data_IF_530889604571
#
_entry.id   IF_530889604571
#
_cell.length_a   1.000
_cell.length_b   1.000
_cell.length_c   1.000
_cell.angle_alpha   90.00
_cell.angle_beta   90.00
_cell.angle_gamma   90.00
#
_symmetry.space_group_name_H-M   'P 1'
#
loop_
_entity.id
_entity.type
_entity.pdbx_description
1 polymer ?
#
# COMPACT_ATOMS: atom_id res chain seq x y z
N UNK A 1 -6.83 13.80 -28.68
CA UNK A 1 -5.78 13.44 -28.52
C UNK A 1 -4.31 13.78 -27.16
N UNK A 2 -3.99 15.07 -27.48
CA UNK A 2 -3.31 15.75 -26.30
C UNK A 2 -4.05 15.34 -25.07
N UNK A 3 -4.51 16.13 -24.32
CA UNK A 3 -5.12 15.22 -23.33
C UNK A 3 -5.00 14.02 -22.57
N UNK A 4 -5.73 13.22 -23.01
CA UNK A 4 -5.15 11.42 -22.96
C UNK A 4 -3.52 11.46 -22.41
N UNK A 5 -2.69 11.75 -23.47
CA UNK A 5 -1.54 11.47 -23.18
C UNK A 5 -0.79 12.88 -22.31
N UNK A 6 -1.55 13.61 -22.07
CA UNK A 6 -1.14 14.83 -20.79
C UNK A 6 -1.80 14.09 -19.63
N UNK A 7 -2.60 13.70 -19.39
CA UNK A 7 -3.00 12.96 -18.24
C UNK A 7 -2.27 11.89 -17.35
N UNK A 8 -1.85 11.13 -18.78
CA UNK A 8 -1.30 9.75 -18.37
C UNK A 8 -0.03 9.89 -18.55
N UNK A 9 1.11 11.03 -18.54
CA UNK A 9 2.24 11.32 -18.07
C UNK A 9 2.56 12.51 -16.58
N UNK A 10 1.07 12.89 -16.61
CA UNK A 10 0.93 12.92 -15.16
C UNK A 10 0.72 12.23 -14.04
N UNK A 11 -0.15 10.84 -14.40
CA UNK A 11 -0.34 9.75 -13.88
C UNK A 11 1.14 9.06 -13.36
N UNK A 12 2.23 8.77 -14.70
CA UNK A 12 3.35 8.86 -14.37
C UNK A 12 4.25 9.61 -13.46
N UNK A 13 4.57 10.73 -13.70
CA UNK A 13 4.89 11.98 -12.66
C UNK A 13 4.67 11.72 -11.43
N UNK A 14 3.35 11.66 -11.20
CA UNK A 14 2.91 11.41 -9.77
C UNK A 14 3.06 10.17 -9.29
N UNK A 15 3.71 8.99 -10.02
CA UNK A 15 4.19 7.90 -9.29
C UNK A 15 5.47 8.12 -9.07
N UNK A 16 6.14 8.69 -9.53
CA UNK A 16 7.73 8.93 -9.30
C UNK A 16 7.94 10.01 -8.17
N UNK A 17 6.92 11.55 -8.19
CA UNK A 17 6.94 12.18 -7.62
C UNK A 17 6.04 11.83 -5.87
N UNK A 18 4.98 11.03 -5.82
CA UNK A 18 4.21 11.29 -4.34
C UNK A 18 4.79 10.03 -3.12
N UNK A 19 6.35 9.56 -3.49
CA UNK A 19 6.99 9.63 -2.32
C UNK A 19 8.37 10.86 -1.67
N UNK A 20 8.40 11.63 -2.75
CA UNK A 20 9.40 12.41 -2.89
C UNK A 20 8.84 13.72 -2.08
N UNK A 21 7.42 13.89 -2.20
CA UNK A 21 6.53 15.16 -2.08
C UNK A 21 6.61 15.06 -0.50
N UNK A 22 6.21 16.07 0.13
CA UNK A 22 6.38 15.80 1.82
C UNK A 22 5.21 16.31 1.99
N UNK A 23 4.62 15.19 3.52
CA UNK A 23 3.05 15.15 4.01
C UNK A 23 2.17 15.90 4.24
N UNK A 24 2.95 17.13 3.95
CA UNK A 24 1.92 18.82 4.80
C UNK A 24 3.14 20.18 4.24
N UNK A 25 2.88 20.61 3.31
CA UNK A 25 3.60 21.85 2.84
C UNK A 25 2.64 23.02 3.71
N UNK A 26 3.36 24.26 4.03
CA UNK A 26 2.28 25.11 4.53
C UNK A 26 2.25 25.79 3.73
N UNK A 27 0.96 26.36 3.01
CA UNK A 27 0.64 27.23 2.42
C UNK A 27 -0.36 28.14 3.11
N UNK A 28 0.37 29.66 3.54
CA UNK A 28 0.29 30.44 4.49
C UNK A 28 -0.73 29.84 5.96
N UNK A 29 -1.78 29.61 6.21
CA UNK A 29 -2.26 29.01 7.81
C UNK A 29 -2.89 27.30 7.09
N UNK A 30 -2.95 26.94 5.63
CA UNK A 30 -3.04 26.01 5.35
C UNK A 30 -2.06 25.04 5.07
N UNK A 31 -2.05 23.80 5.76
CA UNK A 31 -1.34 22.82 5.45
C UNK A 31 -1.93 21.60 4.51
N UNK A 32 -1.56 21.63 3.35
CA UNK A 32 -2.21 20.96 2.29
C UNK A 32 -0.81 20.20 1.80
N UNK A 33 -1.57 18.58 1.41
CA UNK A 33 -0.06 17.43 1.32
C UNK A 33 -0.11 17.92 -0.46
N UNK A 34 1.10 18.20 -0.91
CA UNK A 34 1.09 18.14 -2.47
C UNK A 34 1.14 17.29 -3.32
N UNK A 35 0.88 15.64 -2.74
CA UNK A 35 0.47 14.84 -3.62
C UNK A 35 -0.64 14.52 -3.37
N UNK A 36 -1.78 15.34 -2.71
CA UNK A 36 -3.05 14.91 -2.89
C UNK A 36 -3.86 16.11 -3.89
N UNK A 37 -3.15 17.35 -4.38
CA UNK A 37 -3.07 17.95 -5.03
C UNK A 37 -2.87 17.44 -6.65
N UNK A 38 -1.78 17.17 -7.03
CA UNK A 38 -1.30 16.29 -7.87
C UNK A 38 -2.53 15.33 -8.69
N UNK A 39 -2.61 14.72 -7.36
CA UNK A 39 -3.85 13.57 -7.56
C UNK A 39 -5.36 14.05 -8.34
N UNK A 40 -5.97 15.17 -7.07
CA UNK A 40 -6.87 16.06 -7.61
C UNK A 40 -6.96 17.12 -8.91
N UNK A 41 -5.91 17.46 -9.22
CA UNK A 41 -5.53 18.25 -11.23
C UNK A 41 -5.62 16.78 -11.63
N UNK A 42 -5.11 15.68 -11.51
CA UNK A 42 -5.41 14.27 -12.31
C UNK A 42 -6.58 14.05 -12.75
N UNK A 43 -7.45 13.92 -11.40
CA UNK A 43 -8.92 13.83 -11.37
C UNK A 43 -10.07 14.70 -12.17
N UNK A 44 -9.38 15.84 -12.03
CA UNK A 44 -10.04 17.02 -12.90
C UNK A 44 -9.73 16.90 -14.12
N UNK A 45 -8.75 16.90 -14.70
CA UNK A 45 -8.08 16.64 -15.92
C UNK A 45 -9.00 15.98 -16.64
N UNK A 46 -9.39 14.33 -15.97
CA UNK A 46 -9.90 13.44 -16.04
C UNK A 46 -11.84 13.96 -16.53
N UNK A 47 -12.20 14.63 -15.41
CA UNK A 47 -13.79 14.58 -15.15
C UNK A 47 -13.95 15.89 -16.35
N UNK A 48 -12.66 16.91 -17.02
CA UNK A 48 -12.90 17.54 -17.87
C UNK A 48 -12.64 17.02 -19.29
N UNK A 49 -11.83 15.62 -19.21
CA UNK A 49 -11.72 14.65 -20.34
C UNK A 49 -13.13 13.93 -20.86
N UNK A 50 -14.19 13.66 -19.49
CA UNK A 50 -15.42 13.06 -19.79
C UNK A 50 -16.29 13.90 -20.36
N UNK A 51 -16.26 14.93 -20.15
CA UNK A 51 -16.80 16.46 -20.54
C UNK A 51 -16.45 16.54 -22.24
N UNK A 52 -15.73 16.58 -22.71
CA UNK A 52 -15.00 16.79 -24.29
C UNK A 52 -15.35 15.56 -25.07
N UNK A 53 -15.08 14.83 -24.61
CA UNK A 53 -14.27 13.16 -25.43
C UNK A 53 -15.54 12.01 -25.35
N UNK A 54 -16.33 12.38 -26.56
CA UNK A 54 -17.12 10.84 -26.75
C UNK A 54 -16.63 9.83 -26.15
N UNK A 55 -15.10 9.20 -27.24
CA UNK A 55 -15.04 8.29 -26.72
C UNK A 55 -14.80 8.07 -25.69
N UNK A 56 -14.19 8.89 -24.59
CA UNK A 56 -14.30 8.66 -23.22
C UNK A 56 -15.22 8.44 -22.80
N UNK A 57 -16.74 9.09 -22.90
CA UNK A 57 -17.92 8.70 -22.49
C UNK A 57 -17.80 7.27 -22.67
N UNK A 58 -17.94 6.96 -23.99
CA UNK A 58 -18.31 5.27 -24.38
C UNK A 58 -17.31 4.55 -23.64
N UNK A 59 -15.85 4.45 -22.58
CA UNK A 59 -15.36 3.81 -21.81
C UNK A 59 -15.91 3.89 -21.01
N UNK A 60 -15.88 5.04 -20.52
CA UNK A 60 -16.67 5.19 -19.37
C UNK A 60 -17.86 4.91 -18.36
N UNK A 61 -18.96 4.53 -19.63
CA UNK A 61 -20.00 3.90 -19.43
C UNK A 61 -19.78 2.54 -19.23
N UNK A 62 -19.24 2.04 -20.70
CA UNK A 62 -18.55 0.25 -20.25
C UNK A 62 -18.02 0.02 -19.60
N UNK A 63 -16.91 0.57 -18.53
CA UNK A 63 -16.44 0.70 -17.40
C UNK A 63 -17.03 0.90 -16.29
N UNK A 64 -17.81 1.33 -16.02
CA UNK A 64 -18.81 1.30 -14.94
C UNK A 64 -19.76 0.01 -15.21
N UNK A 65 -19.76 -0.21 -16.13
CA UNK A 65 -20.74 -1.83 -16.17
C UNK A 65 -20.22 -2.99 -15.57
N UNK A 66 -18.78 -2.82 -16.19
CA UNK A 66 -17.85 -3.77 -15.85
C UNK A 66 -17.44 -3.61 -14.07
N UNK A 67 -17.50 -1.88 -13.50
CA UNK A 67 -16.93 -1.87 -12.55
C UNK A 67 -18.12 -2.65 -11.36
N UNK A 68 -19.28 -2.81 -11.26
CA UNK A 68 -20.15 -2.78 -11.20
C UNK A 68 -20.76 -4.73 -10.45
N UNK A 69 -19.78 -5.35 -12.24
CA UNK A 69 -20.30 -7.09 -12.13
C UNK A 69 -18.92 -7.55 -11.43
N UNK A 70 -17.79 -6.59 -11.26
CA UNK A 70 -16.59 -7.76 -10.77
C UNK A 70 -16.86 -6.88 -9.34
N UNK A 71 -16.69 -8.07 -8.27
CA UNK A 71 -17.03 -8.46 -7.08
C UNK A 71 -15.59 -7.78 -6.42
N UNK A 72 -14.37 -7.62 -6.91
CA UNK A 72 -13.75 -6.44 -6.04
C UNK A 72 -14.13 -5.14 -5.98
N UNK A 73 -14.66 -4.83 -6.93
CA UNK A 73 -14.74 -3.07 -7.03
C UNK A 73 -16.00 -3.59 -6.59
N UNK A 74 -17.31 -4.00 -6.57
CA UNK A 74 -18.02 -4.29 -5.72
C UNK A 74 -18.01 -3.66 -4.67
N UNK A 75 -16.98 -4.73 -3.61
CA UNK A 75 -16.77 -4.51 -2.17
C UNK A 75 -15.85 -3.20 -1.75
N UNK A 76 -15.23 -3.01 -2.76
CA UNK A 76 -14.42 -1.76 -2.85
C UNK A 76 -15.69 -0.24 -2.87
N UNK A 77 -16.37 -0.61 -3.45
CA UNK A 77 -17.87 0.17 -3.66
C UNK A 77 -18.48 0.66 -2.38
N UNK A 78 -18.95 -0.62 -1.82
CA UNK A 78 -19.46 -1.17 -0.27
C UNK A 78 -18.96 -0.35 0.36
N UNK A 79 -17.43 -0.20 0.73
CA UNK A 79 -16.38 -0.10 1.63
C UNK A 79 -17.06 1.94 1.64
N UNK A 80 -16.04 2.06 0.76
CA UNK A 80 -16.10 3.64 0.54
C UNK A 80 -18.08 4.14 0.50
N UNK A 81 -18.83 3.43 0.29
CA UNK A 81 -20.22 3.75 0.72
C UNK A 81 -20.58 4.13 2.41
N UNK A 82 -19.87 3.26 2.90
CA UNK A 82 -19.95 3.25 4.63
C UNK A 82 -18.87 4.57 4.85
N UNK A 83 -17.63 4.71 4.09
CA UNK A 83 -17.09 5.54 4.73
C UNK A 83 -17.69 6.88 4.47
N UNK A 84 -18.51 6.88 3.83
CA UNK A 84 -19.29 7.82 3.30
C UNK A 84 -20.62 8.59 4.29
N UNK A 85 -21.25 7.66 4.44
CA UNK A 85 -22.15 7.52 5.54
C UNK A 85 -22.20 7.50 6.98
N UNK A 86 -20.58 7.15 7.06
CA UNK A 86 -20.11 7.16 8.39
C UNK A 86 -19.65 8.74 8.63
N UNK A 87 -19.94 9.58 7.75
CA UNK A 87 -19.73 11.07 7.79
C UNK A 87 -20.59 11.44 8.50
N UNK A 88 -21.69 10.99 8.91
CA UNK A 88 -23.20 11.28 9.10
C UNK A 88 -23.06 11.60 11.12
N UNK A 89 -22.45 10.50 11.36
CA UNK A 89 -22.46 10.37 12.60
C UNK A 89 -20.80 10.27 13.32
N UNK A 90 -19.73 10.42 12.09
CA UNK A 90 -18.76 10.75 12.86
C UNK A 90 -18.40 11.93 14.25
N UNK A 91 -17.27 11.59 15.33
CA UNK A 91 -17.17 12.67 16.49
C UNK A 91 -16.34 13.66 15.45
N UNK A 92 -15.54 13.73 14.83
CA UNK A 92 -15.02 14.31 13.65
C UNK A 92 -15.11 14.74 12.27
N UNK A 93 -16.46 15.25 11.84
CA UNK A 93 -16.29 14.94 10.62
C UNK A 93 -15.85 15.54 9.45
N UNK A 94 -14.81 16.19 9.42
CA UNK A 94 -13.79 16.76 8.82
C UNK A 94 -12.59 15.74 8.15
N UNK A 95 -12.43 15.37 9.61
CA UNK A 95 -11.16 13.80 9.26
C UNK A 95 -12.11 12.77 8.62
N UNK A 96 -13.15 12.54 8.85
CA UNK A 96 -14.25 11.55 8.51
C UNK A 96 -14.01 11.18 6.48
N UNK A 97 -14.70 12.95 6.52
CA UNK A 97 -14.71 13.03 4.67
C UNK A 97 -13.73 13.25 4.43
N UNK A 98 -12.08 13.71 4.73
CA UNK A 98 -11.42 13.76 4.53
C UNK A 98 -10.83 12.22 3.83
N UNK A 99 -10.59 11.19 4.92
CA UNK A 99 -10.54 10.16 4.52
C UNK A 99 -10.97 9.21 3.52
N UNK A 100 -12.40 9.50 3.74
CA UNK A 100 -13.69 9.24 2.96
C UNK A 100 -13.04 9.11 1.58
N UNK A 101 -12.73 10.55 1.00
CA UNK A 101 -12.53 10.85 0.02
C UNK A 101 -11.16 10.45 -0.60
N UNK A 102 -10.13 10.18 0.08
CA UNK A 102 -9.19 10.20 -0.28
C UNK A 102 -8.81 8.49 -0.74
N UNK A 103 -9.98 7.58 0.13
CA UNK A 103 -10.00 6.21 -0.38
C UNK A 103 -10.90 6.40 -1.63
N UNK A 104 -12.09 6.91 -2.11
CA UNK A 104 -12.54 7.24 -3.21
C UNK A 104 -11.05 7.52 -4.27
N UNK A 105 -10.58 8.67 -4.05
CA UNK A 105 -9.68 8.98 -4.94
C UNK A 105 -8.95 8.00 -5.41
N UNK A 106 -7.97 6.99 -4.94
CA UNK A 106 -7.55 5.68 -5.00
C UNK A 106 -8.76 4.57 -5.92
N UNK A 107 -9.71 4.32 -5.85
CA UNK A 107 -10.92 3.96 -6.73
C UNK A 107 -10.71 4.52 -8.00
N UNK A 108 -11.18 6.26 -7.98
CA UNK A 108 -11.09 6.22 -9.28
C UNK A 108 -9.44 6.14 -9.95
N UNK A 109 -8.12 6.80 -9.26
CA UNK A 109 -7.21 6.29 -10.29
C UNK A 109 -7.18 4.66 -10.90
N UNK A 110 -7.59 3.91 -9.53
CA UNK A 110 -7.88 2.33 -10.23
C UNK A 110 -8.53 2.37 -11.72
N UNK A 111 -10.08 2.71 -11.36
CA UNK A 111 -10.38 2.78 -12.65
C UNK A 111 -10.00 3.72 -13.43
N UNK A 112 -9.92 4.70 -13.92
CA UNK A 112 -8.66 5.10 -14.72
C UNK A 112 -7.78 4.27 -15.68
N UNK A 113 -6.95 4.15 -14.54
CA UNK A 113 -5.69 2.62 -15.14
C UNK A 113 -6.60 1.49 -15.70
N UNK A 114 -7.60 1.25 -15.04
CA UNK A 114 -8.10 -0.21 -15.57
C UNK A 114 -9.03 0.20 -17.50
N UNK A 115 -9.55 1.57 -17.02
CA UNK A 115 -10.65 1.65 -18.62
C UNK A 115 -10.09 2.47 -19.14
N UNK A 116 -9.39 3.15 -19.12
CA UNK A 116 -8.62 4.63 -19.78
C UNK A 116 -6.86 3.70 -20.37
N UNK A 117 -6.33 3.18 -19.53
CA UNK A 117 -4.79 3.45 -19.40
C UNK A 117 -4.43 1.49 -20.03
N UNK A 118 -5.55 1.04 -20.52
CA UNK A 118 -5.14 -0.34 -20.24
C UNK A 118 -4.50 -1.07 -21.74
N UNK A 119 -3.73 0.15 -22.23
CA UNK A 119 -3.06 -0.25 -23.08
C UNK A 119 -1.70 -0.96 -23.00
N UNK A 120 -1.07 -2.19 -23.35
CA UNK A 120 0.26 -2.63 -23.14
C UNK A 120 1.66 -1.59 -22.65
N UNK A 121 1.61 -0.82 -23.88
CA UNK A 121 2.34 0.33 -23.29
C UNK A 121 2.05 0.87 -22.32
N UNK A 122 1.32 1.43 -22.40
CA UNK A 122 0.78 2.31 -20.85
C UNK A 122 1.26 1.99 -20.03
N UNK A 123 0.73 0.66 -19.83
CA UNK A 123 0.86 -0.37 -18.53
C UNK A 123 2.25 -0.34 -18.55
N UNK A 124 3.46 -0.53 -19.31
CA UNK A 124 4.42 -0.95 -18.83
C UNK A 124 5.26 0.39 -18.44
N UNK A 125 4.55 1.61 -18.87
CA UNK A 125 5.12 2.56 -18.55
C UNK A 125 4.98 2.76 -16.84
N UNK A 126 3.36 3.02 -16.30
CA UNK A 126 3.07 2.88 -14.91
C UNK A 126 4.09 1.75 -14.07
N UNK A 127 4.20 0.69 -14.41
CA UNK A 127 5.15 -0.14 -13.89
C UNK A 127 6.66 0.08 -13.62
N UNK A 128 7.36 1.01 -15.19
CA UNK A 128 8.51 1.69 -15.11
C UNK A 128 8.30 2.74 -14.34
N UNK A 129 7.47 3.50 -14.48
CA UNK A 129 7.50 4.54 -13.13
C UNK A 129 7.73 4.23 -11.78
N UNK A 130 6.80 3.18 -11.70
CA UNK A 130 6.73 2.39 -10.25
C UNK A 130 8.23 1.69 -9.50
N UNK A 131 8.77 1.51 -10.84
CA UNK A 131 10.17 1.00 -10.38
C UNK A 131 11.28 1.42 -10.46
N UNK A 132 11.09 2.93 -11.49
CA UNK A 132 11.87 4.12 -11.08
C UNK A 132 12.01 4.36 -9.78
N UNK A 133 10.77 4.68 -9.20
CA UNK A 133 10.40 5.40 -7.92
C UNK A 133 11.20 4.53 -7.00
N UNK A 134 10.91 3.20 -6.78
CA UNK A 134 11.65 2.34 -5.86
C UNK A 134 13.69 2.36 -6.19
N UNK A 135 14.02 2.52 -7.49
CA UNK A 135 15.29 2.29 -7.70
C UNK A 135 15.67 4.31 -6.14
N UNK A 136 15.16 5.39 -7.06
CA UNK A 136 15.55 6.33 -6.61
C UNK A 136 15.43 6.56 -4.94
N UNK A 137 13.80 5.86 -4.07
CA UNK A 137 13.81 5.37 -2.95
C UNK A 137 14.72 4.66 -2.48
N UNK A 138 14.96 3.85 -2.81
CA UNK A 138 16.57 2.83 -2.08
C UNK A 138 17.68 3.45 -2.25
N UNK A 139 18.03 4.49 -3.05
CA UNK A 139 19.49 5.27 -3.68
C UNK A 139 19.51 6.32 -1.87
N UNK A 140 18.09 7.26 -1.63
CA UNK A 140 17.98 8.09 -0.86
C UNK A 140 17.94 7.61 0.38
N UNK A 141 17.56 6.53 0.65
CA UNK A 141 17.62 5.34 2.01
C UNK A 141 18.80 5.14 2.29
N UNK A 142 19.89 4.04 1.09
CA UNK A 142 21.42 4.43 1.62
C UNK A 142 21.43 5.36 1.88
N UNK A 143 21.81 6.57 0.88
CA UNK A 143 22.74 8.10 1.02
C UNK A 143 22.10 8.70 2.60
N UNK A 144 21.00 8.32 3.10
CA UNK A 144 20.06 8.47 4.79
C UNK A 144 21.07 7.91 5.77
N UNK A 145 21.05 6.39 5.65
CA UNK A 145 21.53 5.54 6.59
C UNK A 145 22.98 5.92 6.60
N UNK A 146 24.01 6.73 5.92
CA UNK A 146 25.43 7.29 6.18
C UNK A 146 25.66 8.75 6.64
N UNK A 147 24.79 9.56 6.19
CA UNK A 147 24.39 11.02 6.44
C UNK A 147 23.21 10.97 7.44
N UNK A 148 22.37 10.78 7.57
CA UNK A 148 21.20 11.46 8.70
C UNK A 148 20.98 12.22 7.90
N UNK A 149 21.32 12.66 6.77
CA UNK A 149 19.98 13.71 6.34
C UNK A 149 18.66 13.36 5.94
N UNK A 150 18.24 14.69 5.97
CA UNK A 150 16.56 14.27 6.37
C UNK A 150 15.59 13.79 7.36
N UNK A 151 16.95 13.23 8.25
CA UNK A 151 15.80 12.04 9.03
C UNK A 151 15.43 12.68 10.55
N UNK A 152 14.65 13.00 10.83
CA UNK A 152 14.40 13.36 12.23
C UNK A 152 14.48 12.54 13.43
N UNK A 153 14.72 13.79 14.41
CA UNK A 153 15.53 13.53 15.65
C UNK A 153 15.36 11.98 16.31
N UNK A 154 14.09 11.60 16.43
CA UNK A 154 13.43 10.65 16.81
C UNK A 154 13.54 9.53 16.40
N UNK A 155 14.58 9.21 14.94
CA UNK A 155 14.88 8.13 14.46
C UNK A 155 16.30 8.28 14.75
N UNK A 156 16.87 9.07 15.10
CA UNK A 156 18.45 9.42 15.13
C UNK A 156 18.96 8.59 16.94
N UNK A 157 20.11 7.62 16.66
CA UNK A 157 20.74 7.59 18.31
C UNK A 157 19.56 6.26 18.88
N UNK A 158 19.16 4.96 18.04
CA UNK A 158 17.52 4.83 18.27
C UNK A 158 18.65 3.19 19.14
N UNK A 159 19.22 3.10 20.65
CA UNK A 159 19.81 2.33 21.18
C UNK A 159 20.14 1.08 20.09
N UNK A 160 20.10 0.17 19.44
CA UNK A 160 20.61 -0.63 18.33
C UNK A 160 20.87 -0.19 17.59
N UNK A 161 20.56 0.79 17.13
CA UNK A 161 21.54 1.32 15.45
C UNK A 161 21.36 2.80 15.56
N UNK A 162 22.06 3.19 14.98
CA UNK A 162 22.92 5.03 14.65
C UNK A 162 21.79 5.96 13.93
N UNK A 163 21.00 4.73 12.66
CA UNK A 163 19.74 5.63 12.26
C UNK A 163 18.68 4.51 12.07
N UNK A 164 17.66 5.06 11.92
CA UNK A 164 16.15 4.18 11.23
C UNK A 164 15.86 4.72 10.10
N UNK A 165 15.85 4.74 8.96
CA UNK A 165 15.83 5.03 7.81
C UNK A 165 14.44 5.23 7.92
N UNK A 166 14.00 6.08 7.15
CA UNK A 166 12.76 6.16 6.54
C UNK A 166 12.74 6.61 5.01
N UNK A 167 13.57 7.09 4.53
CA UNK A 167 13.65 7.63 3.19
C UNK A 167 12.87 9.04 3.32
N UNK A 168 12.10 9.42 2.36
CA UNK A 168 10.81 10.23 2.35
C UNK A 168 9.84 9.67 2.68
N UNK A 169 9.88 8.66 3.32
CA UNK A 169 8.30 7.85 3.65
C UNK A 169 7.84 8.37 4.97
N UNK A 170 8.50 9.62 5.69
CA UNK A 170 8.19 9.85 7.32
C UNK A 170 8.28 9.00 8.27
N UNK A 171 8.13 7.33 8.35
CA UNK A 171 8.27 6.99 9.25
C UNK A 171 9.23 5.59 8.60
N UNK A 172 10.00 4.68 9.33
CA UNK A 172 10.37 3.62 8.86
C UNK A 172 9.32 2.08 8.66
N UNK A 173 8.72 2.30 9.41
CA UNK A 173 7.88 1.06 9.16
C UNK A 173 6.75 1.34 7.91
N UNK A 174 6.60 2.92 7.24
CA UNK A 174 6.11 3.09 6.20
C UNK A 174 7.03 2.71 4.52
N UNK A 175 8.39 3.54 4.66
CA UNK A 175 9.65 2.48 4.00
C UNK A 175 9.46 1.08 4.01
N UNK A 176 9.55 0.39 4.59
CA UNK A 176 9.63 -1.01 4.52
C UNK A 176 8.33 -1.23 4.19
N UNK A 177 7.09 -1.10 4.32
CA UNK A 177 5.84 -1.56 4.08
C UNK A 177 5.72 -1.00 2.19
N UNK A 178 6.14 0.01 1.65
CA UNK A 178 6.50 0.45 0.36
C UNK A 178 7.75 -0.53 0.07
N UNK A 179 8.38 -1.05 0.36
CA UNK A 179 9.73 -1.51 -0.33
C UNK A 179 9.07 -3.50 -0.27
N UNK A 180 8.40 -3.96 0.68
CA UNK A 180 7.82 -4.80 0.67
C UNK A 180 7.06 -5.15 -0.16
N UNK A 181 5.94 -4.14 -0.87
CA UNK A 181 5.12 -4.16 -2.25
C UNK A 181 5.95 -4.82 -3.37
N UNK A 182 7.26 -4.12 -3.36
CA UNK A 182 8.12 -4.42 -4.19
C UNK A 182 9.30 -5.37 -4.82
N UNK A 183 9.26 -5.65 -3.15
CA UNK A 183 10.77 -6.55 -3.09
C UNK A 183 10.62 -8.50 -3.56
N UNK A 184 9.53 -8.48 -3.88
CA UNK A 184 9.44 -10.06 -4.48
C UNK A 184 9.15 -10.14 -5.83
N UNK A 185 7.92 -8.93 -6.53
CA UNK A 185 8.27 -8.90 -7.87
C UNK A 185 10.23 -8.64 -8.64
N UNK A 186 10.62 -7.63 -7.87
CA UNK A 186 11.91 -8.07 -8.17
C UNK A 186 13.17 -9.06 -7.99
N UNK A 187 12.52 -10.08 -6.94
CA UNK A 187 13.04 -11.34 -6.84
C UNK A 187 13.02 -12.13 -7.79
N UNK A 188 11.29 -11.99 -8.30
CA UNK A 188 10.91 -13.14 -9.38
C UNK A 188 11.64 -12.49 -10.84
N UNK A 189 11.80 -11.39 -11.06
CA UNK A 189 11.88 -11.04 -12.39
C UNK A 189 13.39 -11.04 -12.58
N UNK A 190 14.43 -11.00 -11.10
CA UNK A 190 16.06 -11.28 -11.53
C UNK A 190 16.00 -13.31 -11.37
N UNK A 191 15.23 -13.91 -11.07
CA UNK A 191 15.38 -15.05 -11.44
C UNK A 191 14.96 -15.59 -12.59
N UNK A 192 13.94 -15.00 -13.30
CA UNK A 192 13.30 -15.41 -14.58
C UNK A 192 13.47 -14.95 -15.83
N UNK A 193 14.40 -13.23 -15.76
CA UNK A 193 14.43 -12.76 -16.93
C UNK A 193 15.68 -13.38 -17.57
N UNK A 194 15.99 -13.56 -18.57
CA UNK A 194 16.61 -14.22 -19.54
C UNK A 194 17.80 -13.40 -20.06
N UNK A 195 17.57 -12.06 -20.15
CA UNK A 195 18.20 -11.06 -20.47
C UNK A 195 19.28 -10.29 -19.27
N UNK A 196 20.83 -10.50 -19.49
CA UNK A 196 21.61 -10.33 -18.62
C UNK A 196 21.58 -8.83 -17.59
N UNK A 197 21.74 -8.28 -18.71
CA UNK A 197 21.62 -7.11 -18.25
C UNK A 197 20.40 -6.74 -17.50
N UNK A 198 19.14 -6.66 -17.14
CA UNK A 198 18.11 -6.80 -16.77
C UNK A 198 17.83 -7.60 -15.70
N UNK A 199 18.19 -8.64 -15.86
CA UNK A 199 17.89 -9.65 -14.54
C UNK A 199 19.36 -9.22 -12.94
N UNK A 200 20.81 -8.52 -14.08
CA UNK A 200 21.59 -7.99 -12.99
C UNK A 200 20.95 -6.50 -12.29
N UNK A 201 20.07 -5.97 -13.07
CA UNK A 201 19.10 -4.91 -12.77
C UNK A 201 18.46 -4.86 -11.31
N UNK A 202 17.67 -6.29 -11.80
CA UNK A 202 16.89 -6.28 -10.96
C UNK A 202 16.92 -7.33 -9.43
N UNK A 203 18.57 -7.86 -9.68
CA UNK A 203 19.20 -8.50 -8.86
C UNK A 203 19.25 -7.42 -7.42
N UNK A 204 20.53 -6.62 -8.18
CA UNK A 204 20.91 -5.45 -7.65
C UNK A 204 19.51 -4.36 -6.79
N UNK A 205 18.54 -4.18 -7.52
CA UNK A 205 17.88 -3.90 -6.93
C UNK A 205 17.18 -4.40 -5.25
N UNK A 206 16.73 -5.11 -6.09
CA UNK A 206 16.19 -6.38 -4.81
C UNK A 206 17.15 -6.34 -3.68
N UNK A 207 18.58 -6.44 -3.91
CA UNK A 207 19.19 -6.55 -2.90
C UNK A 207 19.51 -4.90 -1.87
N UNK A 208 19.26 -3.58 -3.05
CA UNK A 208 19.64 -2.62 -2.20
C UNK A 208 17.81 -2.56 -1.56
N UNK A 209 17.09 -3.53 -2.21
CA UNK A 209 15.55 -3.17 -1.20
C UNK A 209 15.82 -3.63 0.24
N UNK A 210 16.39 -4.87 0.29
CA UNK A 210 16.76 -5.59 1.57
C UNK A 210 18.24 -4.75 1.97
N UNK A 211 18.61 -4.32 1.57
CA UNK A 211 19.85 -3.76 2.47
C UNK A 211 18.64 -2.57 3.46
N UNK A 212 18.13 -1.62 2.59
CA UNK A 212 17.27 -0.78 2.86
C UNK A 212 15.93 -0.97 3.98
N UNK A 213 15.30 -1.96 3.77
CA UNK A 213 14.68 -2.90 4.63
C UNK A 213 15.46 -3.02 6.07
N UNK A 214 16.37 -4.01 6.49
CA UNK A 214 17.33 -3.95 7.39
C UNK A 214 17.30 -2.40 7.99
N UNK A 215 18.21 -1.66 7.90
CA UNK A 215 18.33 -0.13 7.71
C UNK A 215 16.56 0.30 8.39
N UNK A 216 15.81 0.01 8.21
CA UNK A 216 14.48 0.60 8.29
C UNK A 216 14.55 0.07 10.05
N UNK A 217 14.94 -0.74 10.75
CA UNK A 217 14.65 -1.49 11.89
C UNK A 217 13.28 -1.85 12.07
N UNK A 218 12.72 -2.13 11.01
CA UNK A 218 11.03 -2.24 11.35
C UNK A 218 10.70 -3.71 11.42
N UNK A 219 10.36 -4.24 12.81
CA UNK A 219 10.13 -5.82 12.94
C UNK A 219 9.20 -6.68 12.06
N UNK A 220 8.33 -5.19 11.62
CA UNK A 220 7.18 -5.61 10.83
C UNK A 220 7.64 -6.13 9.63
N UNK A 221 8.76 -5.38 9.33
CA UNK A 221 9.25 -5.80 7.83
C UNK A 221 10.35 -7.42 7.79
N UNK A 222 10.49 -7.73 9.29
CA UNK A 222 11.46 -8.89 9.13
C UNK A 222 10.22 -9.86 8.77
N UNK A 223 9.34 -9.90 9.49
CA UNK A 223 7.96 -11.13 9.33
C UNK A 223 7.41 -10.95 7.79
N UNK A 224 7.38 -9.63 7.46
CA UNK A 224 6.80 -9.32 5.59
C UNK A 224 7.71 -9.89 5.16
N UNK A 225 8.77 -10.09 5.12
CA UNK A 225 10.13 -10.64 4.34
C UNK A 225 10.19 -12.30 4.68
N UNK A 226 9.85 -12.72 5.78
CA UNK A 226 9.70 -14.15 5.81
C UNK A 226 8.84 -14.92 5.41
N UNK A 227 7.20 -13.96 5.45
CA UNK A 227 6.06 -14.39 4.70
C UNK A 227 6.59 -14.53 3.41
N UNK A 228 6.49 -13.84 3.09
CA UNK A 228 6.48 -13.54 1.41
C UNK A 228 7.57 -14.71 0.90
N UNK A 229 8.51 -14.90 1.58
CA UNK A 229 9.71 -15.80 1.22
C UNK A 229 9.34 -17.12 1.46
N UNK A 230 8.64 -17.60 2.30
CA UNK A 230 7.73 -18.59 2.62
C UNK A 230 6.57 -18.72 1.41
N UNK A 231 6.04 -18.07 0.96
CA UNK A 231 5.00 -17.86 0.12
C UNK A 231 5.57 -18.04 -0.95
N UNK A 232 7.09 -17.89 -1.68
CA UNK A 232 7.72 -18.11 -3.03
C UNK A 232 8.04 -19.73 -3.10
N UNK A 233 8.06 -20.39 -1.80
CA UNK A 233 8.75 -21.23 -1.21
C UNK A 233 7.35 -22.23 -1.43
N UNK A 234 6.57 -22.14 -0.54
CA UNK A 234 5.41 -23.31 -0.76
C UNK A 234 4.74 -22.79 -2.31
N UNK A 235 3.97 -21.62 -2.92
CA UNK A 235 3.09 -21.86 -3.95
C UNK A 235 3.87 -21.66 -5.24
N UNK A 236 5.23 -21.95 -5.30
CA UNK A 236 5.95 -21.57 -5.92
C UNK A 236 6.99 -22.45 -6.34
N UNK A 237 8.66 -22.50 -5.85
CA UNK A 237 9.23 -23.21 -6.14
C UNK A 237 10.34 -23.64 -4.81
N UNK A 238 10.42 -24.87 -4.18
CA UNK A 238 11.69 -25.24 -3.65
C UNK A 238 12.96 -24.48 -3.62
N UNK A 239 13.66 -23.72 -4.95
CA UNK A 239 14.46 -23.28 -4.84
C UNK A 239 14.76 -21.99 -3.75
N UNK A 240 13.59 -21.10 -3.70
CA UNK A 240 13.35 -20.08 -2.83
C UNK A 240 13.82 -20.64 -1.24
N UNK A 241 14.36 -21.80 -1.19
CA UNK A 241 14.25 -22.25 0.40
C UNK A 241 15.90 -21.85 0.66
N UNK A 242 17.03 -22.24 -0.35
CA UNK A 242 18.39 -21.45 0.13
C UNK A 242 18.79 -19.89 -0.04
N UNK A 243 18.19 -19.36 -0.66
CA UNK A 243 17.61 -18.04 -0.39
C UNK A 243 17.05 -17.66 1.10
N UNK A 244 15.92 -18.17 1.58
CA UNK A 244 15.45 -17.85 2.68
C UNK A 244 16.45 -17.96 4.03
N UNK A 245 16.98 -19.93 3.45
CA UNK A 245 17.90 -20.03 4.92
C UNK A 245 19.32 -19.27 5.22
N UNK A 246 19.61 -18.32 3.80
CA UNK A 246 20.67 -17.23 3.80
C UNK A 246 20.35 -16.51 4.27
N UNK A 247 19.11 -15.56 4.06
CA UNK A 247 18.37 -14.56 4.76
C UNK A 247 18.43 -14.87 6.29
N UNK A 248 18.03 -15.81 6.87
CA UNK A 248 17.77 -16.33 7.87
C UNK A 248 18.60 -16.72 8.56
N UNK A 249 19.60 -17.53 7.90
CA UNK A 249 21.39 -17.26 8.71
C UNK A 249 22.15 -16.24 9.10
N UNK A 250 22.52 -15.14 8.07
CA UNK A 250 22.89 -14.42 7.93
C UNK A 250 22.33 -13.08 8.96
N UNK A 251 20.79 -12.87 8.78
CA UNK A 251 20.23 -11.98 10.16
C UNK A 251 20.89 -12.31 11.58
N UNK A 252 21.13 -13.51 11.87
CA UNK A 252 21.83 -13.99 13.04
C UNK A 252 22.78 -13.96 13.73
N UNK A 253 23.69 -13.32 12.70
CA UNK A 253 25.27 -12.72 12.43
C UNK A 253 25.13 -11.36 12.72
N UNK A 254 24.21 -10.39 12.26
CA UNK A 254 23.72 -8.81 12.75
C UNK A 254 23.55 -8.55 13.36
N UNK A 255 23.92 -8.21 14.83
CA UNK A 255 23.46 -7.99 16.15
C UNK A 255 22.19 -7.08 15.95
N UNK A 256 22.03 -5.69 15.15
CA UNK A 256 21.22 -5.27 15.06
C UNK A 256 19.65 -5.55 14.57
N UNK A 257 20.10 -6.84 13.60
CA UNK A 257 18.97 -7.60 13.24
C UNK A 257 18.35 -8.66 14.14
N UNK A 258 19.07 -9.24 14.68
CA UNK A 258 18.94 -10.28 15.93
C UNK A 258 18.06 -9.37 16.83
N UNK A 259 18.79 -8.13 17.41
CA UNK A 259 17.87 -7.88 18.68
C UNK A 259 16.29 -7.37 18.20
N UNK A 260 16.29 -7.02 16.85
CA UNK A 260 14.83 -7.15 16.25
C UNK A 260 13.79 -7.74 15.98
N UNK A 261 14.96 -9.49 15.61
CA UNK A 261 14.50 -10.27 15.93
C UNK A 261 13.75 -10.78 17.07
N UNK A 262 14.55 -10.73 18.28
CA UNK A 262 14.22 -10.92 19.59
C UNK A 262 12.78 -10.03 20.00
N UNK A 263 12.90 -9.20 20.06
CA UNK A 263 12.02 -8.30 20.22
C UNK A 263 10.82 -8.48 19.37
N UNK A 264 10.46 -9.22 18.39
CA UNK A 264 9.12 -9.05 17.93
C UNK A 264 8.12 -10.12 18.75
N UNK A 265 8.59 -11.45 19.86
CA UNK A 265 7.70 -11.46 20.65
C UNK A 265 7.68 -10.98 21.90
N UNK A 266 8.34 -10.00 22.23
CA UNK A 266 9.02 -8.92 23.39
C UNK A 266 7.40 -8.36 23.99
N UNK A 267 6.38 -9.13 24.96
CA UNK A 267 5.32 -8.08 25.61
C UNK A 267 5.52 -6.67 25.88
N UNK A 268 6.61 -6.79 26.61
CA UNK A 268 7.20 -4.97 26.52
C UNK A 268 6.92 -4.15 25.58
N UNK A 269 8.40 -4.58 24.69
CA UNK A 269 8.18 -3.77 23.52
C UNK A 269 7.18 -3.66 22.85
N UNK A 270 6.20 -4.31 22.89
CA UNK A 270 4.25 -4.37 21.88
C UNK A 270 3.51 -3.81 22.94
N UNK A 271 3.20 -3.71 24.87
CA UNK A 271 2.60 -3.65 25.19
C UNK A 271 1.44 -2.34 24.72
N UNK A 272 2.27 -1.13 23.84
CA UNK A 272 1.53 0.16 23.11
C UNK A 272 0.48 -0.49 22.44
N UNK A 273 0.81 -1.11 21.64
CA UNK A 273 0.01 -1.81 20.40
C UNK A 273 -1.37 -2.41 20.97
N UNK A 274 -0.80 -3.79 22.25
CA UNK A 274 -1.67 -4.15 22.97
C UNK A 274 -2.85 -3.84 23.18
N UNK A 275 -2.35 -2.26 24.25
CA UNK A 275 -3.72 -1.27 24.58
C UNK A 275 -4.29 -1.06 23.63
N UNK A 276 -3.54 0.10 22.53
CA UNK A 276 -4.43 0.38 21.62
C UNK A 276 -5.85 -0.54 20.72
N UNK A 277 -5.23 -1.76 21.11
CA UNK A 277 -6.24 -3.05 20.33
C UNK A 277 -7.39 -3.00 21.93
N UNK A 278 -6.85 -3.12 23.29
CA UNK A 278 -8.10 -3.13 24.18
C UNK A 278 -8.74 -2.29 23.78
N UNK A 279 -8.31 -1.20 23.20
CA UNK A 279 -9.13 0.82 22.93
C UNK A 279 -10.45 0.03 21.91
N UNK A 280 -9.42 -0.68 21.00
CA UNK A 280 -10.63 -0.79 19.48
C UNK A 280 -11.21 -1.50 19.67
N UNK A 281 -11.30 -3.02 20.76
CA UNK A 281 -12.33 -3.44 21.33
C UNK A 281 -13.32 -2.75 21.90
N UNK A 282 -13.11 -2.12 22.74
CA UNK A 282 -13.60 -1.57 23.67
C UNK A 282 -14.88 -0.15 22.53
N UNK A 283 -14.02 0.56 21.78
CA UNK A 283 -14.87 0.62 20.58
C UNK A 283 -16.07 0.28 19.59
N UNK A 284 -15.65 -0.90 19.45
CA UNK A 284 -15.90 -2.18 18.40
C UNK A 284 -17.23 -2.54 19.55
N UNK A 285 -16.82 -2.89 20.77
CA UNK A 285 -18.22 -3.52 21.71
C UNK A 285 -19.12 -2.27 22.22
N UNK A 286 -18.97 -0.86 21.65
CA UNK A 286 -20.11 0.19 22.04
C UNK A 286 -20.77 0.20 20.20
N UNK A 287 -20.03 -0.08 19.26
CA UNK A 287 -20.55 0.28 18.11
C UNK A 287 -20.75 -0.29 17.39
N UNK A 288 -20.72 -1.91 17.74
CA UNK A 288 -20.67 -2.98 16.47
C UNK A 288 -21.06 -2.50 15.12
N UNK A 289 -22.12 -2.08 14.96
CA UNK A 289 -22.40 -2.39 13.61
C UNK A 289 -22.27 -1.34 12.52
N UNK A 290 -21.94 -0.02 13.20
CA UNK A 290 -21.37 0.67 12.18
C UNK A 290 -20.05 1.55 12.67
N UNK A 291 -19.88 1.30 14.16
CA UNK A 291 -18.22 2.09 14.11
C UNK A 291 -18.90 3.41 14.48
N UNK A 292 -17.35 3.83 14.72
CA UNK A 292 -17.28 5.26 15.20
C UNK A 292 -17.16 6.53 14.58
N UNK A 293 -17.18 5.96 12.99
CA UNK A 293 -16.84 7.39 12.29
C UNK A 293 -15.64 6.66 11.41
N UNK A 294 -15.37 6.72 10.00
CA UNK A 294 -13.95 6.99 9.45
C UNK A 294 -13.00 7.66 9.72
N UNK A 295 -11.60 7.42 10.22
CA UNK A 295 -10.77 7.99 10.56
C UNK A 295 -10.74 8.20 12.25
N UNK A 296 -11.72 8.12 12.97
CA UNK A 296 -12.40 8.46 14.32
C UNK A 296 -11.46 8.06 15.24
N UNK A 297 -11.27 6.65 14.90
CA UNK A 297 -10.20 5.88 16.19
C UNK A 297 -9.45 6.88 17.10
N UNK A 298 -8.83 8.10 16.02
CA UNK A 298 -8.17 8.88 16.79
C UNK A 298 -8.26 9.68 17.78
N UNK A 299 -9.57 9.88 16.85
CA UNK A 299 -11.04 11.22 17.28
C UNK A 299 -10.72 11.15 18.90
N UNK A 300 -11.03 9.64 19.24
CA UNK A 300 -12.12 9.05 20.13
C UNK A 300 -10.69 8.00 20.92
N UNK A 301 -9.73 8.18 20.80
CA UNK A 301 -8.39 7.65 21.37
C UNK A 301 -8.49 8.47 23.25
N UNK A 302 -8.75 9.75 22.99
CA UNK A 302 -8.14 10.15 24.28
C UNK A 302 -9.30 10.10 25.18
N UNK A 303 -10.62 10.02 24.74
CA UNK A 303 -11.88 9.51 25.30
C UNK A 303 -12.06 8.86 25.86
N UNK A 304 -11.58 7.04 25.52
CA UNK A 304 -11.85 5.88 25.93
C UNK A 304 -10.60 5.46 26.65
N UNK A 305 -9.46 6.33 26.72
CA UNK A 305 -8.31 6.24 27.74
C UNK A 305 -8.68 6.63 28.83
N UNK A 306 -9.41 7.58 28.84
CA UNK A 306 -9.74 8.08 30.19
C UNK A 306 -10.97 7.46 30.68
N UNK A 307 -11.46 6.58 30.19
CA UNK A 307 -12.28 5.71 30.62
C UNK A 307 -12.24 4.33 31.27
N UNK A 308 -11.09 3.95 30.36
CA UNK A 308 -9.96 2.84 30.89
C UNK A 308 -8.66 3.02 30.88
N UNK A 309 -8.16 3.82 31.82
CA UNK A 309 -6.86 4.54 32.26
C UNK A 309 -5.80 3.46 32.11
N UNK A 310 -5.70 2.50 32.50
CA UNK A 310 -5.32 0.71 32.46
C UNK A 310 -4.55 0.97 30.78
N UNK A 311 -5.30 1.04 29.93
CA UNK A 311 -4.88 1.31 28.30
C UNK A 311 -4.64 2.17 28.27
N UNK A 312 -4.17 3.85 28.72
CA UNK A 312 -3.47 4.36 28.58
C UNK A 312 -1.80 4.67 28.30
N UNK A 313 -1.36 4.80 27.25
CA UNK A 313 0.24 4.97 27.14
C UNK A 313 0.43 6.46 27.03
N UNK A 314 1.23 7.22 28.01
CA UNK A 314 1.87 8.25 28.63
C UNK A 314 2.25 9.00 27.72
N UNK A 315 2.57 10.29 27.55
CA UNK A 315 3.23 10.84 26.70
C UNK A 315 2.65 10.57 24.94
N UNK A 316 1.59 10.12 24.74
CA UNK A 316 0.59 9.41 23.48
C UNK A 316 -0.67 10.28 23.25
N UNK A 317 -1.14 10.98 22.14
CA UNK A 317 -2.30 11.53 22.52
C UNK A 317 -2.94 11.17 20.05
N UNK A 318 -3.99 11.21 20.11
CA UNK A 318 -4.83 10.55 18.50
C UNK A 318 -3.91 9.51 18.45
N UNK A 319 -3.75 8.73 18.67
CA UNK A 319 -2.80 7.63 18.50
C UNK A 319 -3.10 6.14 17.84
N UNK A 320 -3.16 5.81 16.40
CA UNK A 320 -3.30 5.13 15.54
C UNK A 320 -3.57 3.82 16.03
N UNK A 321 -4.52 3.08 15.52
CA UNK A 321 -4.91 1.63 16.41
C UNK A 321 -3.54 0.83 15.74
N UNK A 322 -2.84 0.87 14.88
CA UNK A 322 -1.84 -0.07 14.43
C UNK A 322 -2.25 -0.94 14.62
N UNK A 323 -3.10 -1.36 13.83
CA UNK A 323 -4.03 -2.70 13.09
C UNK A 323 -4.71 -2.36 11.37
N UNK A 324 -4.69 -3.00 10.71
CA UNK A 324 -5.33 -2.27 9.77
C UNK A 324 -7.24 -2.57 10.10
N UNK A 325 -6.89 -4.01 10.53
CA UNK A 325 -8.52 -4.47 10.48
C UNK A 325 -9.43 -4.42 11.41
N UNK A 326 -8.58 -4.20 12.64
CA UNK A 326 -9.44 -3.49 13.83
C UNK A 326 -9.67 -1.93 13.79
N UNK A 327 -9.05 -1.03 13.07
CA UNK A 327 -9.32 0.22 12.88
C UNK A 327 -10.59 0.40 11.75
N UNK A 328 -10.86 -0.67 10.79
CA UNK A 328 -11.82 -0.62 10.12
C UNK A 328 -13.23 -1.12 10.59
N UNK A 329 -12.89 -2.20 11.35
CA UNK A 329 -14.01 -2.57 12.13
C UNK A 329 -14.62 -1.55 13.07
N UNK A 330 -13.65 -1.02 14.15
CA UNK A 330 -13.59 0.04 14.93
C UNK A 330 -14.61 1.14 13.92
N UNK A 331 -13.86 1.95 13.37
CA UNK A 331 -14.63 2.87 12.91
C UNK A 331 -15.69 2.81 11.62
N UNK A 332 -15.99 1.76 11.06
CA UNK A 332 -17.44 1.04 10.08
C UNK A 332 -18.01 -0.12 10.37
N UNK A 333 -17.82 -0.49 11.63
CA UNK A 333 -18.41 -1.38 12.25
C UNK A 333 -18.25 -2.86 11.31
N UNK A 334 -18.91 -3.68 11.87
CA UNK A 334 -19.22 -4.96 11.26
C UNK A 334 -19.50 -4.72 9.61
N UNK A 335 -19.87 -4.28 9.08
CA UNK A 335 -20.25 -4.00 7.30
C UNK A 335 -18.90 -3.45 6.94
N UNK A 336 -18.31 -2.63 7.76
CA UNK A 336 -16.80 -2.33 6.88
C UNK A 336 -15.89 -2.76 6.92
N UNK A 337 -15.32 -3.50 7.99
CA UNK A 337 -14.93 -4.52 8.56
C UNK A 337 -14.40 -5.98 7.73
N UNK A 338 -15.98 -6.72 7.71
CA UNK A 338 -16.38 -7.65 6.32
C UNK A 338 -15.89 -7.21 5.08
N UNK A 339 -16.43 -5.84 4.77
CA UNK A 339 -16.01 -5.28 3.34
C UNK A 339 -14.61 -5.09 2.82
N UNK A 340 -13.75 -4.66 4.07
CA UNK A 340 -12.43 -4.62 3.99
C UNK A 340 -11.77 -5.82 3.81
N UNK A 341 -11.98 -6.93 4.36
CA UNK A 341 -11.62 -8.39 4.13
C UNK A 341 -12.03 -8.96 3.12
N UNK A 342 -13.22 -8.75 2.30
CA UNK A 342 -13.65 -9.17 1.06
C UNK A 342 -12.72 -8.49 0.14
N UNK A 343 -12.67 -7.18 0.05
CA UNK A 343 -11.30 -6.58 -0.88
C UNK A 343 -10.12 -6.90 -0.94
N UNK A 344 -9.95 -7.36 0.68
CA UNK A 344 -8.43 -8.14 0.42
C UNK A 344 -8.49 -9.28 -0.12
N UNK A 345 -9.43 -10.68 0.12
CA UNK A 345 -9.46 -11.54 -0.09
C UNK A 345 -9.95 -11.77 -2.03
N UNK A 346 -10.80 -10.44 -2.58
CA UNK A 346 -10.96 -10.77 -3.95
C UNK A 346 -9.96 -10.02 -4.65
N UNK A 347 -9.01 -9.13 -4.19
CA UNK A 347 -7.88 -8.78 -4.78
C UNK A 347 -6.62 -9.75 -4.78
N UNK A 348 -6.57 -11.05 -3.91
CA UNK A 348 -5.72 -11.90 -4.08
C UNK A 348 -6.32 -12.88 -5.21
N UNK A 349 -7.68 -13.31 -5.11
CA UNK A 349 -8.37 -14.43 -6.19
C UNK A 349 -8.63 -13.52 -7.64
N UNK A 350 -8.27 -12.23 -7.72
CA UNK A 350 -8.03 -11.64 -9.14
C UNK A 350 -6.62 -11.54 -9.54
N UNK A 351 -5.58 -10.91 -8.87
CA UNK A 351 -4.09 -11.48 -9.29
C UNK A 351 -3.90 -12.74 -9.51
N UNK A 352 -4.08 -13.63 -8.90
CA UNK A 352 -4.09 -15.04 -8.77
C UNK A 352 -5.18 -15.58 -10.79
N UNK A 353 -6.10 -15.20 -10.51
CA UNK A 353 -6.50 -15.29 -11.64
C UNK A 353 -5.35 -14.54 -12.97
N UNK A 354 -5.13 -13.65 -13.21
CA UNK A 354 -4.26 -12.93 -13.72
C UNK A 354 -3.18 -13.80 -13.71
N UNK A 355 -2.23 -14.12 -13.04
CA UNK A 355 -1.15 -14.94 -13.21
C UNK A 355 -1.25 -16.22 -13.84
N UNK A 356 -2.69 -16.51 -14.01
CA UNK A 356 -2.93 -17.63 -14.57
C UNK A 356 -3.43 -17.53 -15.91
N UNK A 357 -3.64 -16.65 -16.35
CA UNK A 357 -4.59 -16.27 -17.42
C UNK A 357 -3.41 -15.63 -18.47
N UNK A 358 -2.30 -14.78 -18.30
CA UNK A 358 -1.34 -14.07 -18.84
C UNK A 358 -0.51 -14.81 -19.65
N UNK A 359 -0.54 -14.33 -20.87
CA UNK A 359 0.39 -14.83 -21.93
C UNK A 359 2.16 -14.62 -21.59
N UNK A 360 2.06 -13.41 -20.80
CA UNK A 360 3.44 -12.87 -21.33
C UNK A 360 4.02 -13.17 -19.16
N UNK A 361 5.22 -13.64 -19.94
CA UNK A 361 6.45 -13.98 -18.83
C UNK A 361 6.62 -12.96 -17.81
N UNK A 362 6.80 -11.69 -18.67
CA UNK A 362 7.24 -10.91 -17.35
C UNK A 362 6.24 -10.75 -16.86
N UNK A 363 4.86 -10.45 -17.10
CA UNK A 363 3.57 -9.77 -16.42
C UNK A 363 3.49 -11.15 -15.37
N UNK A 364 3.73 -12.32 -15.61
CA UNK A 364 3.08 -13.54 -14.86
C UNK A 364 4.19 -13.56 -13.99
N UNK A 365 5.93 -13.07 -14.11
CA UNK A 365 6.66 -13.57 -12.79
C UNK A 365 6.42 -11.91 -11.72
N UNK A 366 6.65 -11.21 -12.34
CA UNK A 366 6.47 -9.68 -11.86
C UNK A 366 4.69 -9.91 -10.61
N UNK A 367 3.77 -10.61 -10.99
CA UNK A 367 2.45 -10.70 -10.22
C UNK A 367 2.83 -11.68 -9.28
N UNK A 368 3.11 -12.81 -9.34
CA UNK A 368 3.57 -13.84 -8.95
C UNK A 368 4.68 -13.35 -7.85
N UNK A 369 5.57 -13.00 -7.81
CA UNK A 369 6.10 -11.49 -6.74
C UNK A 369 5.05 -10.59 -5.79
N UNK A 370 4.38 -10.32 -6.92
CA UNK A 370 3.71 -9.14 -6.20
C UNK A 370 2.42 -9.97 -5.31
N UNK A 371 1.80 -10.90 -5.76
CA UNK A 371 1.07 -11.80 -4.94
C UNK A 371 1.49 -12.28 -3.43
N UNK A 372 2.92 -12.75 -3.76
CA UNK A 372 3.67 -12.77 -2.11
C UNK A 372 3.87 -12.04 -1.67
N UNK A 373 3.89 -10.19 -2.02
CA UNK A 373 4.19 -9.39 -1.80
C UNK A 373 2.31 -8.37 -0.91
N UNK A 374 1.96 -9.00 -1.89
CA UNK A 374 0.55 -8.40 -0.99
C UNK A 374 -0.17 -9.63 0.42
N UNK A 375 0.08 -10.72 0.50
CA UNK A 375 0.26 -11.78 1.61
C UNK A 375 1.07 -10.77 2.56
N UNK A 376 2.26 -10.74 2.22
CA UNK A 376 2.94 -10.44 3.37
C UNK A 376 2.77 -9.07 4.16
N UNK A 377 2.37 -7.95 3.03
CA UNK A 377 2.15 -6.70 3.54
C UNK A 377 0.44 -6.61 4.04
N UNK A 378 -0.71 -7.69 3.94
CA UNK A 378 -1.34 -8.00 4.74
C UNK A 378 -1.54 -8.51 5.91
N UNK A 379 -0.35 -9.45 6.19
CA UNK A 379 -0.40 -9.87 7.41
C UNK A 379 0.61 -8.70 8.08
N UNK A 380 1.37 -7.76 7.86
CA UNK A 380 2.02 -6.62 8.17
C UNK A 380 1.26 -5.78 9.09
N UNK A 381 -0.68 -5.67 7.81
CA UNK A 381 -1.59 -4.95 8.52
C UNK A 381 -1.98 -5.59 9.71
N UNK A 382 -1.45 -6.59 10.20
CA UNK A 382 -2.42 -6.94 11.59
C UNK A 382 -1.73 -6.33 12.78
N UNK A 383 -0.40 -6.05 12.70
CA UNK A 383 0.44 -5.13 13.64
C UNK A 383 0.24 -3.79 12.99
N UNK A 384 -0.10 -3.18 12.49
CA UNK A 384 0.54 -1.85 12.07
C UNK A 384 -0.82 -1.43 11.22
N UNK A 385 -0.86 -0.03 10.91
CA UNK A 385 -2.15 0.40 9.79
C UNK A 385 -1.45 0.85 8.61
N UNK A 386 -0.83 0.20 8.10
CA UNK A 386 0.32 0.47 6.25
C UNK A 386 -1.27 0.92 5.48
N UNK A 387 -1.79 0.81 4.97
CA UNK A 387 -3.07 0.48 4.32
C UNK A 387 -3.63 2.10 4.67
N UNK A 388 -3.73 2.63 5.64
CA UNK A 388 -3.95 4.29 5.48
C UNK A 388 -3.32 5.03 5.51
N UNK A 389 -1.69 4.32 4.96
CA UNK A 389 -0.53 5.44 4.91
C UNK A 389 -0.78 5.56 3.12
N UNK A 390 -0.65 6.94 2.59
CA UNK A 390 -1.32 7.09 1.73
C UNK A 390 -0.41 6.94 -0.08
N UNK A 391 1.12 6.97 0.95
CA UNK A 391 2.41 7.27 -0.18
C UNK A 391 2.95 5.70 -0.14
N UNK A 392 1.98 4.47 0.69
CA UNK A 392 2.31 2.99 0.78
C UNK A 392 1.08 2.40 -0.40
N UNK A 393 -0.18 2.65 0.25
CA UNK A 393 -1.65 2.24 -0.37
C UNK A 393 -1.28 3.01 -1.57
N UNK A 394 -1.47 3.78 -2.43
CA UNK A 394 -1.17 4.26 -3.94
C UNK A 394 -1.02 3.23 -4.67
N UNK A 395 0.40 3.25 -4.23
CA UNK A 395 0.87 1.68 -5.17
C UNK A 395 0.41 0.50 -4.97
N UNK A 396 -0.07 0.21 -3.75
CA UNK A 396 -0.68 -0.88 -3.48
C UNK A 396 -2.25 -1.45 -4.68
N UNK A 397 -2.89 0.05 -4.81
CA UNK A 397 -4.28 0.16 -5.75
C UNK A 397 -3.84 0.29 -7.03
N UNK A 398 -2.22 1.03 -7.63
CA UNK A 398 -1.72 0.99 -9.40
C UNK A 398 -1.49 -0.16 -9.55
N UNK A 399 -0.67 -0.99 -8.68
CA UNK A 399 -0.63 -2.59 -9.33
C UNK A 399 -2.13 -3.42 -9.39
N UNK A 400 -2.29 -3.09 -8.17
CA UNK A 400 -3.60 -4.00 -8.72
C UNK A 400 -4.87 -3.63 -10.11
N UNK A 401 -4.91 -1.93 -10.63
CA UNK A 401 -5.17 -1.86 -11.24
C UNK A 401 -4.99 -2.01 -12.85
N UNK A 402 -3.40 -1.97 -12.96
CA UNK A 402 -2.26 -2.70 -13.55
C UNK A 402 -2.68 -3.51 -14.45
N UNK A 403 -3.64 -5.16 -13.53
CA UNK A 403 -3.51 -6.32 -13.76
C UNK A 403 -4.98 -6.66 -14.16
N UNK A 404 -5.52 -5.64 -13.29
CA UNK A 404 -6.86 -5.71 -13.63
C UNK A 404 -7.33 -5.01 -15.74
N UNK A 405 -6.49 -4.03 -15.42
CA UNK A 405 -6.56 -3.10 -17.19
C UNK A 405 -6.36 -4.23 -18.27
N UNK A 406 -4.61 -5.24 -17.53
CA UNK A 406 -4.54 -6.31 -18.86
C UNK A 406 -5.44 -7.34 -18.88
N UNK A 407 -6.47 -7.69 -17.95
CA UNK A 407 -7.36 -8.28 -17.93
C UNK A 407 -8.59 -8.09 -19.07
N UNK A 408 -9.08 -6.47 -18.53
CA UNK A 408 -10.23 -6.20 -19.06
C UNK A 408 -10.04 -6.07 -20.66
N UNK A 409 -8.42 -5.85 -21.13
CA UNK A 409 -8.65 -5.57 -22.44
C UNK A 409 -8.19 -7.34 -22.88
N UNK A 410 -7.49 -8.11 -22.64
CA UNK A 410 -7.71 -9.38 -22.88
C UNK A 410 -9.18 -10.00 -23.26
N UNK A 411 -9.65 -9.64 -22.26
CA UNK A 411 -11.37 -10.32 -22.51
C UNK A 411 -11.96 -9.87 -23.74
N UNK A 412 -11.93 -8.06 -23.79
CA UNK A 412 -12.70 -7.09 -25.12
C UNK A 412 -12.02 -8.04 -26.45
N UNK A 413 -10.82 -7.90 -26.53
CA UNK A 413 -10.08 -8.24 -27.50
C UNK A 413 -10.71 -9.73 -28.04
N UNK A 414 -10.55 -11.00 -27.52
CA UNK A 414 -11.29 -12.12 -27.06
C UNK A 414 -12.70 -12.13 -27.65
N UNK A 415 -14.04 -11.00 -27.17
CA UNK A 415 -14.76 -10.84 -27.51
C UNK A 415 -15.17 -10.10 -28.91
N UNK A 416 -14.10 -9.53 -28.89
CA UNK A 416 -14.31 -8.78 -30.61
C UNK A 416 -14.19 -10.08 -31.37
N UNK A 417 -13.23 -10.84 -31.38
CA UNK A 417 -12.66 -12.30 -32.07
C UNK A 417 -13.80 -12.86 -32.43
N UNK A 418 -15.51 -13.19 -31.26
CA UNK A 418 -16.13 -14.39 -31.07
C UNK A 418 -17.61 -13.25 -31.83
N UNK A 419 -17.37 -12.16 -32.28
CA UNK A 419 -18.44 -11.46 -32.89
C UNK A 419 -18.37 -10.96 -34.46
#
# INVERSE_FOLDING_TARGET
>A
MFLSRLLYLLVCAYIVLLPLLPNKMALGRINIPPADCILALILFGYFLKLIISKECRIRFSSGIKDFFTNYLTIFMSILALMMLISVSYAADKKLALNESFRFISYIILFFMIKYEWNKRELLNGILGSYICTNVIICVYGIYQNFTGFGLSDEFKNYGYAKFKITATMDNPNNLAAFLILAIFPMIMLAVYEKKRERKVFYFLLAVLMLFNLTFTGSRNAIVGVAIGMVILVVMYSLKFILPLCIIAGASLFIPEIRERIMAINDPVQNQSRIYLWKIAQKMIKDHPLFGVGNGNYVSLYDKYTNIYPQYKFYGYKEWPCHNSYLKMETELGIIGGVSFVAVLLSSLIKVKAFINTTKSKFYKHFYIGFLASMIAFYVMNLVDNLFFVPKTTTYFWILLAVSQGMMYREKKDEGMFLS
#
